data_IF_331116368057
#
_entry.id   IF_331116368057
#
_cell.length_a   1.000
_cell.length_b   1.000
_cell.length_c   1.000
_cell.angle_alpha   90.00
_cell.angle_beta   90.00
_cell.angle_gamma   90.00
#
_symmetry.space_group_name_H-M   'P 1'
#
loop_
_entity.id
_entity.type
_entity.pdbx_description
1 polymer ?
#
# COMPACT_ATOMS: atom_id res chain seq x y z
N UNK A 1 24.76 -9.87 9.75
CA UNK A 1 23.53 -10.09 8.48
C UNK A 1 24.27 -8.48 7.57
N UNK A 2 24.82 -8.56 6.56
CA UNK A 2 24.56 -7.48 5.65
C UNK A 2 23.05 -7.19 5.34
N UNK A 3 22.77 -5.94 5.51
CA UNK A 3 21.75 -5.65 5.25
C UNK A 3 21.51 -5.58 3.65
N UNK A 4 20.48 -6.66 3.51
CA UNK A 4 20.35 -6.92 2.51
C UNK A 4 19.10 -5.83 1.16
N UNK A 5 20.08 -5.00 0.72
CA UNK A 5 19.15 -3.64 -0.17
C UNK A 5 18.43 -4.79 -1.08
N UNK A 6 18.75 -5.50 -2.10
CA UNK A 6 17.53 -6.41 -2.24
C UNK A 6 16.12 -6.79 -1.68
N UNK A 7 16.28 -7.61 -0.47
CA UNK A 7 14.83 -7.62 0.50
C UNK A 7 13.82 -6.15 1.04
N UNK A 8 14.92 -4.77 0.81
CA UNK A 8 14.39 -3.55 1.23
C UNK A 8 13.10 -3.43 0.37
N UNK A 9 13.85 -3.38 -0.84
CA UNK A 9 13.32 -3.05 -2.15
C UNK A 9 12.23 -4.19 -2.75
N UNK A 10 12.25 -5.50 -2.19
CA UNK A 10 11.08 -6.57 -2.07
C UNK A 10 9.84 -6.11 -1.63
N UNK A 11 10.27 -5.81 -0.26
CA UNK A 11 9.47 -5.64 0.85
C UNK A 11 8.70 -4.49 0.46
N UNK A 12 8.84 -3.68 0.21
CA UNK A 12 8.47 -2.38 -0.44
C UNK A 12 7.59 -2.34 -1.85
N UNK A 13 8.54 -2.98 -2.77
CA UNK A 13 7.27 -3.59 -4.05
C UNK A 13 6.23 -4.09 -3.66
N UNK A 14 6.62 -5.07 -2.77
CA UNK A 14 5.30 -5.87 -2.66
C UNK A 14 4.23 -5.82 -1.88
N UNK A 15 4.55 -4.89 -0.51
CA UNK A 15 3.87 -4.16 0.09
C UNK A 15 3.05 -2.57 -0.96
N UNK A 16 3.68 -2.11 -1.88
CA UNK A 16 3.27 -1.21 -2.72
C UNK A 16 2.41 -1.57 -3.80
N UNK A 17 2.46 -2.79 -4.30
CA UNK A 17 1.70 -3.74 -4.93
C UNK A 17 0.27 -4.34 -4.27
N UNK A 18 0.37 -4.54 -3.59
CA UNK A 18 -0.44 -4.89 -2.35
C UNK A 18 -1.39 -3.86 -1.57
N UNK A 19 -0.77 -2.91 -1.48
CA UNK A 19 -1.86 -1.42 -1.17
C UNK A 19 -2.66 -1.39 -2.82
N UNK A 20 -1.67 -1.27 -3.99
CA UNK A 20 -2.72 -1.08 -4.63
C UNK A 20 -4.11 -1.76 -5.39
N UNK A 21 -3.87 -3.15 -5.22
CA UNK A 21 -4.78 -4.35 -5.10
C UNK A 21 -5.57 -4.25 -4.09
N UNK A 22 -5.82 -3.73 -2.85
CA UNK A 22 -6.51 -3.49 -1.68
C UNK A 22 -7.26 -2.18 -1.93
N UNK A 23 -6.58 -1.20 -2.54
CA UNK A 23 -7.05 0.07 -2.98
C UNK A 23 -8.04 -0.18 -3.85
N UNK A 24 -8.08 -0.96 -4.85
CA UNK A 24 -8.91 -1.07 -6.52
C UNK A 24 -10.19 -2.16 -5.98
N UNK A 25 -9.66 -2.72 -4.62
CA UNK A 25 -10.83 -4.06 -4.15
C UNK A 25 -11.39 -3.68 -3.12
N UNK A 26 -10.72 -4.17 -1.89
CA UNK A 26 -11.64 -3.46 -0.73
C UNK A 26 -11.98 -1.86 -0.42
N UNK A 27 -11.17 -1.01 -0.80
CA UNK A 27 -11.37 0.21 -0.07
C UNK A 27 -12.14 0.94 -1.57
N UNK A 28 -11.92 0.18 -2.52
CA UNK A 28 -13.19 0.75 -3.88
C UNK A 28 -14.58 0.10 -3.04
N UNK A 29 -14.84 -0.64 -3.01
CA UNK A 29 -16.24 -1.69 -2.46
C UNK A 29 -16.94 -0.77 -1.65
N UNK A 30 -15.90 -0.50 -0.27
CA UNK A 30 -16.30 0.06 1.21
C UNK A 30 -16.68 1.48 0.75
N UNK A 31 -15.58 2.26 -0.48
CA UNK A 31 -16.53 3.71 -0.42
C UNK A 31 -16.84 4.10 -1.53
N UNK A 32 -17.63 3.36 -2.47
CA UNK A 32 -18.29 2.87 -4.21
C UNK A 32 -19.14 1.70 -3.73
N UNK A 33 -20.43 1.86 -2.83
CA UNK A 33 -20.92 0.54 -2.67
C UNK A 33 -21.85 0.31 -3.82
N UNK A 34 -22.19 1.52 -4.24
CA UNK A 34 -23.01 1.58 -5.36
C UNK A 34 -22.91 2.66 -6.39
N UNK A 35 -21.49 1.79 -7.06
CA UNK A 35 -21.18 2.57 -8.70
C UNK A 35 -21.90 2.97 -9.42
N UNK A 36 -23.24 2.85 -9.71
CA UNK A 36 -24.24 3.21 -10.73
C UNK A 36 -24.78 4.34 -10.47
N UNK A 37 -25.22 4.45 -8.94
CA UNK A 37 -25.63 5.99 -8.08
C UNK A 37 -24.80 6.98 -9.03
N UNK A 38 -23.46 6.81 -9.57
CA UNK A 38 -23.02 7.77 -10.15
C UNK A 38 -23.19 8.55 -11.49
N UNK A 39 -23.93 7.66 -11.75
CA UNK A 39 -24.15 8.10 -13.12
C UNK A 39 -25.55 9.60 -13.55
N UNK A 40 -26.05 9.66 -12.04
CA UNK A 40 -26.97 10.71 -11.47
C UNK A 40 -26.78 11.76 -10.41
N UNK A 41 -25.67 11.01 -9.65
CA UNK A 41 -25.10 11.97 -8.54
C UNK A 41 -23.46 12.19 -8.94
N UNK A 42 -22.97 13.46 -8.90
CA UNK A 42 -21.76 13.93 -8.55
C UNK A 42 -21.03 13.53 -7.54
N UNK A 43 -19.75 12.70 -7.41
CA UNK A 43 -19.17 12.62 -6.48
C UNK A 43 -18.51 13.60 -5.52
N UNK A 44 -17.97 12.99 -4.37
CA UNK A 44 -17.63 14.56 -3.81
C UNK A 44 -16.37 15.04 -3.77
N UNK A 45 -16.32 15.67 -3.61
CA UNK A 45 -14.52 16.67 -4.18
C UNK A 45 -13.35 15.95 -3.44
N UNK A 46 -13.70 15.07 -2.36
CA UNK A 46 -12.64 14.39 -1.87
C UNK A 46 -12.52 13.23 -2.75
N UNK A 47 -13.54 12.48 -3.20
CA UNK A 47 -13.95 11.20 -3.83
C UNK A 47 -13.05 11.47 -5.38
N UNK A 48 -13.30 12.65 -5.76
CA UNK A 48 -12.91 13.39 -6.97
C UNK A 48 -11.54 13.11 -7.07
N UNK A 49 -10.42 13.44 -5.92
CA UNK A 49 -9.48 13.55 -5.98
C UNK A 49 -8.58 11.90 -5.94
N UNK A 50 -9.16 10.87 -5.96
CA UNK A 50 -8.72 9.35 -6.29
C UNK A 50 -9.64 8.94 -7.26
N UNK A 51 -10.73 9.35 -7.41
CA UNK A 51 -11.81 8.07 -8.06
C UNK A 51 -11.88 9.55 -9.63
N UNK A 52 -12.48 8.92 -10.56
CA UNK A 52 -12.77 9.57 -11.82
C UNK A 52 -13.87 8.40 -12.70
N UNK A 53 -15.03 9.21 -13.21
CA UNK A 53 -16.21 8.95 -13.55
C UNK A 53 -16.13 9.30 -15.40
N UNK A 54 -15.00 8.51 -15.78
CA UNK A 54 -14.68 8.89 -17.41
C UNK A 54 -15.96 8.01 -18.09
N UNK A 55 -15.58 8.76 -19.43
CA UNK A 55 -16.12 8.12 -20.35
C UNK A 55 -15.99 6.11 -20.76
N UNK A 56 -14.54 6.46 -20.76
CA UNK A 56 -13.89 5.23 -20.70
C UNK A 56 -14.83 4.20 -19.61
N UNK A 57 -15.08 4.31 -18.52
CA UNK A 57 -15.45 3.29 -17.57
C UNK A 57 -17.42 3.28 -17.74
N UNK A 58 -17.77 3.86 -18.40
CA UNK A 58 -19.53 4.50 -18.80
C UNK A 58 -20.03 5.22 -17.63
N UNK A 59 -18.97 5.78 -17.07
CA UNK A 59 -19.30 6.77 -15.99
C UNK A 59 -19.27 6.17 -15.13
N UNK A 60 -18.77 5.25 -14.50
CA UNK A 60 -18.72 4.20 -13.29
C UNK A 60 -17.23 4.92 -12.63
N UNK A 61 -17.59 4.84 -11.46
CA UNK A 61 -16.11 5.69 -10.61
C UNK A 61 -15.43 4.54 -11.03
N UNK A 62 -13.84 4.91 -11.41
CA UNK A 62 -12.56 4.16 -11.34
C UNK A 62 -11.32 5.22 -10.60
N UNK A 63 -10.40 4.47 -10.14
CA UNK A 63 -9.20 4.81 -9.42
C UNK A 63 -8.35 5.19 -10.91
N UNK A 64 -8.02 6.47 -10.09
CA UNK A 64 -7.22 7.27 -10.83
C UNK A 64 -5.69 7.15 -11.04
N UNK A 65 -5.08 7.99 -11.33
CA UNK A 65 -3.28 8.23 -11.32
C UNK A 65 -3.03 8.25 -10.02
N UNK A 66 -3.46 9.35 -9.13
CA UNK A 66 -3.59 9.58 -7.73
C UNK A 66 -4.07 8.57 -6.74
N UNK A 67 -5.10 7.85 -7.14
CA UNK A 67 -4.76 6.84 -6.06
C UNK A 67 -4.15 5.69 -6.33
N UNK A 68 -3.51 5.28 -7.73
CA UNK A 68 -2.40 4.65 -8.03
C UNK A 68 -1.11 4.98 -7.49
N UNK A 69 -1.07 6.52 -7.08
CA UNK A 69 0.45 7.00 -6.70
C UNK A 69 0.45 6.77 -4.71
N UNK A 70 -0.54 7.50 -4.75
CA UNK A 70 -0.83 7.40 -3.03
C UNK A 70 -0.79 5.87 -2.36
N UNK A 71 -1.75 4.80 -3.56
CA UNK A 71 -1.36 3.37 -2.94
C UNK A 71 0.68 2.95 -3.12
N UNK A 72 0.61 3.16 -3.66
CA UNK A 72 2.46 2.63 -4.07
C UNK A 72 2.93 3.27 -2.75
N UNK A 73 3.15 4.69 -2.76
CA UNK A 73 3.49 5.92 -1.61
C UNK A 73 3.08 4.51 -0.38
N UNK A 74 1.82 4.71 0.12
CA UNK A 74 1.52 4.08 1.44
C UNK A 74 2.28 2.84 1.45
N UNK A 75 2.43 2.10 0.97
CA UNK A 75 2.41 0.40 0.43
C UNK A 75 4.00 0.48 0.35
N UNK A 76 4.67 1.65 -0.22
CA UNK A 76 6.51 1.83 0.09
C UNK A 76 6.57 1.77 1.89
N UNK A 77 5.84 2.85 2.32
CA UNK A 77 6.10 3.25 3.78
C UNK A 77 6.22 1.85 4.33
N UNK A 78 4.89 1.05 4.55
CA UNK A 78 4.17 0.35 4.78
C UNK A 78 5.88 -1.21 5.05
N UNK A 79 6.42 -1.27 3.57
CA UNK A 79 7.04 -2.28 3.30
C UNK A 79 8.50 -1.73 4.06
N UNK A 80 9.37 -0.47 3.65
CA UNK A 80 10.24 0.00 4.57
C UNK A 80 9.75 -0.34 6.00
N UNK A 81 8.80 0.18 6.87
CA UNK A 81 8.59 -0.02 8.05
C UNK A 81 8.61 -1.42 8.64
N UNK A 82 8.40 -2.87 7.71
CA UNK A 82 8.13 -3.81 8.19
C UNK A 82 9.65 -4.51 7.73
N UNK A 83 10.53 -3.67 6.75
CA UNK A 83 12.05 -4.19 6.50
C UNK A 83 12.97 -3.76 7.61
N UNK A 84 12.34 -2.22 8.10
CA UNK A 84 13.12 -1.74 9.39
C UNK A 84 12.78 -2.59 11.03
N UNK A 85 11.82 -3.20 10.89
CA UNK A 85 11.12 -4.35 11.92
C UNK A 85 12.23 -5.49 12.36
N UNK A 86 12.10 -6.26 10.93
CA UNK A 86 12.78 -7.05 10.75
C UNK A 86 14.47 -7.40 11.32
N UNK A 87 14.87 -6.31 10.67
CA UNK A 87 16.30 -5.85 10.66
C UNK A 87 16.71 -5.54 12.17
N UNK A 88 15.88 -4.72 12.81
CA UNK A 88 16.26 -4.22 14.33
C UNK A 88 16.06 -5.49 15.00
N UNK A 89 15.05 -6.49 14.75
CA UNK A 89 14.64 -7.88 15.59
C UNK A 89 15.85 -8.52 15.59
N UNK A 90 16.51 -8.58 14.17
CA UNK A 90 17.53 -10.26 14.06
C UNK A 90 19.16 -9.16 14.77
N UNK A 91 18.89 -7.67 14.52
CA UNK A 91 19.94 -7.17 15.31
C UNK A 91 20.15 -7.61 16.97
N UNK A 92 19.00 -7.68 17.29
CA UNK A 92 18.46 -7.61 19.18
C UNK A 92 18.86 -9.52 19.13
N UNK A 93 18.61 -10.34 18.25
CA UNK A 93 18.88 -11.77 18.75
C UNK A 93 20.59 -12.30 18.56
N UNK A 94 21.08 -11.72 17.20
CA UNK A 94 22.43 -11.92 17.32
C UNK A 94 22.98 -11.16 18.68
N UNK A 95 22.67 -10.23 19.08
CA UNK A 95 23.24 -9.69 20.10
C UNK A 95 23.31 -10.59 22.16
N UNK A 96 22.13 -11.17 21.54
CA UNK A 96 21.63 -12.02 23.30
C UNK A 96 22.33 -13.50 22.74
N UNK A 97 22.20 -14.17 21.43
CA UNK A 97 23.55 -15.01 21.48
C UNK A 97 24.43 -15.33 21.53
N UNK A 98 25.11 -13.88 21.46
CA UNK A 98 26.90 -13.84 21.64
C UNK A 98 26.92 -13.88 23.23
N UNK A 99 25.85 -12.45 23.69
CA UNK A 99 26.27 -12.66 25.44
C UNK A 99 26.34 -14.19 25.78
N UNK A 100 25.65 -15.13 25.49
CA UNK A 100 25.67 -16.21 26.19
C UNK A 100 26.25 -17.57 25.49
N UNK A 101 27.05 -17.29 24.47
CA UNK A 101 28.62 -17.96 24.33
C UNK A 101 29.64 -17.52 25.25
N UNK A 102 29.51 -16.44 25.93
CA UNK A 102 31.04 -15.67 26.30
C UNK A 102 30.65 -16.33 28.07
N UNK A 103 29.46 -16.88 28.44
CA UNK A 103 29.41 -17.01 29.62
C UNK A 103 29.18 -18.23 30.29
#
# INVERSE_FOLDING_TARGET
>A
MKESKILKWILMLTCGIGTVLTSFTLIYDLLIPDICYYHTNEMSSFMNLFYSAGGADNGHPSPNLLNLITSLIIGGILGYGIYKFLTNKNKRKIKTTANKELS
#
